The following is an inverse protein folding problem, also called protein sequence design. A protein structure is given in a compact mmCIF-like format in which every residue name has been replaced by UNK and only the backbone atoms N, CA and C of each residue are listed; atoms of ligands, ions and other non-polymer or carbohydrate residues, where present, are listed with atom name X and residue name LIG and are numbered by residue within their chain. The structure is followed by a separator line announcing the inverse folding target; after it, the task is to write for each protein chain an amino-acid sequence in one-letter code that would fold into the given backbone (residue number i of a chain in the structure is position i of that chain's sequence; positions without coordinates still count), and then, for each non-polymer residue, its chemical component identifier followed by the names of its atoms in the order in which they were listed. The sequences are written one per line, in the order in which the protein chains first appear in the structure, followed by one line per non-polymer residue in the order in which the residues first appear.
data_IF_797630033211
#
_entry.id   IF_797630033211
#
_cell.length_a   1.000
_cell.length_b   1.000
_cell.length_c   1.000
_cell.angle_alpha   90.00
_cell.angle_beta   90.00
_cell.angle_gamma   90.00
#
_symmetry.space_group_name_H-M   'P 1'
#
loop_
_entity.id
_entity.type
_entity.pdbx_description
1 polymer ?
#
# COMPACT_ATOMS: atom_id res chain seq x y z
N UNK A 1 68.34 15.19 11.35
CA UNK A 1 67.85 15.62 12.71
C UNK A 1 67.50 16.59 12.81
N UNK A 2 67.18 18.05 12.26
CA UNK A 2 65.86 18.37 12.05
C UNK A 2 65.21 18.95 11.02
N UNK A 3 65.71 18.22 9.80
CA UNK A 3 64.49 17.67 8.72
C UNK A 3 63.21 16.86 9.34
N UNK A 4 63.86 15.83 10.09
CA UNK A 4 63.47 14.76 10.50
C UNK A 4 62.15 15.28 11.35
N UNK A 5 62.34 16.27 12.30
CA UNK A 5 61.08 16.96 13.26
C UNK A 5 60.27 17.67 12.69
N UNK A 6 60.28 18.16 11.59
CA UNK A 6 59.38 19.11 10.34
C UNK A 6 58.55 17.95 9.61
N UNK A 7 59.08 16.71 9.02
CA UNK A 7 58.35 15.90 8.33
C UNK A 7 57.75 15.06 9.68
N UNK A 8 57.86 15.01 10.83
CA UNK A 8 56.81 14.02 11.51
C UNK A 8 55.74 15.13 11.96
N UNK A 9 56.14 16.64 12.35
CA UNK A 9 55.42 17.85 12.66
C UNK A 9 54.23 17.72 11.82
N UNK A 10 54.93 17.66 10.64
CA UNK A 10 53.62 17.84 9.07
C UNK A 10 52.56 16.74 9.09
N UNK A 11 53.67 15.42 9.51
CA UNK A 11 52.49 14.15 9.52
C UNK A 11 51.57 14.05 10.42
N UNK A 12 51.87 14.32 12.01
CA UNK A 12 51.14 14.76 13.02
C UNK A 12 50.24 15.94 12.56
N UNK A 13 50.35 17.07 12.05
CA UNK A 13 49.22 17.74 11.34
C UNK A 13 47.95 17.28 10.69
N UNK A 14 48.57 16.55 9.55
CA UNK A 14 47.85 15.87 8.84
C UNK A 14 47.16 14.88 9.15
N UNK A 15 47.48 14.24 10.01
CA UNK A 15 46.12 12.92 11.43
C UNK A 15 45.18 13.97 11.82
N UNK A 16 45.84 15.15 12.32
CA UNK A 16 44.55 15.65 13.45
C UNK A 16 43.52 16.77 12.48
N UNK A 17 44.03 16.54 11.55
CA UNK A 17 43.42 17.15 10.65
C UNK A 17 42.21 16.34 9.51
N UNK A 18 42.52 15.24 9.33
CA UNK A 18 41.95 14.23 8.96
C UNK A 18 40.86 13.62 9.72
N UNK A 19 41.14 13.28 11.02
CA UNK A 19 40.83 12.73 12.22
C UNK A 19 39.64 13.80 13.00
N UNK A 20 39.98 15.15 12.58
CA UNK A 20 38.69 16.14 12.53
C UNK A 20 37.70 16.44 11.93
N UNK A 21 38.20 16.10 10.60
CA UNK A 21 36.98 16.18 9.35
C UNK A 21 36.00 14.90 9.40
N UNK A 22 36.70 13.93 9.36
CA UNK A 22 36.29 12.39 9.63
C UNK A 22 35.49 12.25 11.09
N UNK A 23 35.05 13.22 11.67
CA UNK A 23 34.79 12.62 13.11
C UNK A 23 33.91 14.30 12.54
N UNK A 24 33.76 15.10 12.24
CA UNK A 24 32.62 16.09 11.45
C UNK A 24 31.78 15.80 10.72
N UNK A 25 32.43 15.02 9.99
CA UNK A 25 30.91 14.25 9.20
C UNK A 25 30.53 13.05 9.05
N UNK A 26 30.88 12.46 10.35
CA UNK A 26 30.01 11.34 11.17
C UNK A 26 28.95 11.80 11.82
N UNK A 27 29.43 13.07 12.30
CA UNK A 27 28.38 13.80 13.17
C UNK A 27 27.17 14.71 12.53
N UNK A 28 27.75 14.89 11.12
CA UNK A 28 26.82 15.71 10.20
C UNK A 28 25.81 14.46 9.60
N UNK A 29 26.33 13.38 9.10
CA UNK A 29 25.41 12.24 8.79
C UNK A 29 24.95 11.72 9.96
N UNK A 30 25.24 11.38 10.94
CA UNK A 30 24.29 10.90 12.01
C UNK A 30 23.11 11.69 12.31
N UNK A 31 23.09 13.07 12.35
CA UNK A 31 21.95 14.31 12.65
C UNK A 31 20.74 14.31 11.02
N UNK A 32 21.74 14.32 9.89
CA UNK A 32 21.20 14.08 8.77
C UNK A 32 20.09 12.90 8.76
N UNK A 33 20.57 11.26 8.52
CA UNK A 33 20.35 10.80 8.96
C UNK A 33 18.97 10.43 9.65
N UNK A 34 19.37 10.92 11.19
CA UNK A 34 18.39 10.90 12.34
C UNK A 34 16.86 11.57 11.66
N UNK A 35 17.50 12.65 10.89
CA UNK A 35 16.11 13.92 10.24
C UNK A 35 15.58 13.23 9.03
N UNK A 36 16.22 12.03 8.32
CA UNK A 36 15.31 11.40 7.30
C UNK A 36 14.63 10.59 8.13
N UNK A 37 15.29 9.97 9.04
CA UNK A 37 14.24 8.72 9.53
C UNK A 37 13.08 9.51 9.95
N UNK A 38 12.66 10.19 11.16
CA UNK A 38 11.71 11.41 11.35
C UNK A 38 10.73 11.75 10.42
N UNK A 39 11.60 12.31 8.90
CA UNK A 39 10.57 12.12 8.39
C UNK A 39 10.00 11.16 7.52
N UNK A 40 10.42 9.98 7.11
CA UNK A 40 10.19 8.55 6.91
C UNK A 40 9.14 8.37 8.00
N UNK A 41 9.15 8.80 9.05
CA UNK A 41 8.16 7.38 9.89
C UNK A 41 7.20 8.48 10.25
N UNK A 42 6.74 9.63 9.92
CA UNK A 42 6.56 10.53 9.97
C UNK A 42 5.33 10.47 8.85
N UNK A 43 5.91 10.40 7.49
CA UNK A 43 5.37 9.88 6.56
C UNK A 43 4.62 8.52 6.97
N UNK A 44 5.35 7.73 7.23
CA UNK A 44 4.28 6.15 7.36
C UNK A 44 3.20 6.27 8.64
N UNK A 45 3.46 6.92 9.27
CA UNK A 45 2.15 7.05 10.43
C UNK A 45 1.05 8.05 9.37
N UNK A 46 1.70 9.03 8.66
CA UNK A 46 0.38 9.69 7.86
C UNK A 46 -0.47 8.50 6.34
N UNK A 47 0.33 7.84 6.44
CA UNK A 47 -0.31 6.93 5.67
C UNK A 47 -1.05 5.88 5.97
N UNK A 48 -0.39 5.27 6.99
CA UNK A 48 -1.25 4.05 8.14
C UNK A 48 -2.53 4.88 8.74
N UNK A 49 -2.46 6.25 9.37
CA UNK A 49 -3.71 6.98 9.57
C UNK A 49 -4.79 7.28 8.17
N UNK A 50 -4.77 7.25 6.61
CA UNK A 50 -4.83 7.19 5.69
C UNK A 50 -5.95 5.69 5.41
N UNK A 51 -5.04 4.93 5.66
CA UNK A 51 -4.92 3.20 5.73
C UNK A 51 -6.80 3.12 6.67
N UNK A 52 -6.39 3.01 7.37
CA UNK A 52 -6.98 3.18 8.60
C UNK A 52 -8.53 3.63 8.39
N UNK A 53 -8.62 4.70 7.92
CA UNK A 53 -9.70 5.64 7.64
C UNK A 53 -10.14 5.35 6.41
N UNK A 54 -9.71 5.00 5.53
CA UNK A 54 -10.27 4.58 4.18
C UNK A 54 -10.92 2.87 4.61
N UNK A 55 -10.47 2.07 5.32
CA UNK A 55 -11.00 0.84 5.68
C UNK A 55 -12.35 1.07 6.53
N UNK A 56 -12.22 2.27 7.71
CA UNK A 56 -13.43 2.03 8.17
C UNK A 56 -14.91 3.21 7.27
N UNK A 57 -14.30 3.53 6.16
CA UNK A 57 -15.29 3.88 4.58
C UNK A 57 -15.60 2.72 4.12
N UNK A 58 -14.88 2.32 3.76
CA UNK A 58 -15.35 0.58 3.19
C UNK A 58 -15.93 -0.53 4.26
N UNK A 59 -16.04 -0.03 5.23
CA UNK A 59 -16.70 -1.08 6.16
C UNK A 59 -17.94 -0.45 6.67
N UNK A 60 -17.71 0.95 7.04
CA UNK A 60 -19.34 1.80 6.77
C UNK A 60 -20.22 1.35 5.27
N UNK A 61 -19.47 1.52 3.99
CA UNK A 61 -20.61 1.29 3.15
C UNK A 61 -20.63 -0.26 2.40
N UNK A 62 -19.91 -0.73 3.44
CA UNK A 62 -20.06 -2.20 3.03
C UNK A 62 -21.80 -2.61 4.11
N UNK A 63 -21.44 -2.45 4.99
CA UNK A 63 -22.83 -1.99 6.30
C UNK A 63 -23.86 -1.65 5.14
N UNK A 64 -23.63 -0.39 4.80
CA UNK A 64 -25.07 0.15 4.46
C UNK A 64 -25.58 -0.30 3.15
N UNK A 65 -24.53 -1.46 2.09
CA UNK A 65 -24.97 -1.79 1.52
C UNK A 65 -25.39 -3.74 1.54
N UNK A 66 -25.02 -4.05 2.87
CA UNK A 66 -25.73 -5.39 3.51
C UNK A 66 -27.08 -4.89 4.08
N UNK A 67 -27.35 -3.87 4.78
CA UNK A 67 -28.34 -3.11 4.81
C UNK A 67 -29.70 -2.64 4.04
N UNK A 68 -29.27 -2.41 2.76
CA UNK A 68 -29.73 -2.23 1.26
C UNK A 68 -30.18 -4.03 0.61
N UNK A 69 -29.45 -4.53 1.14
CA UNK A 69 -29.38 -5.67 0.27
C UNK A 69 -30.27 -7.11 1.02
N UNK A 70 -31.18 -6.42 2.59
CA UNK A 70 -31.82 -7.59 3.10
C UNK A 70 -32.97 -7.52 1.95
N UNK A 71 -33.33 -8.44 2.06
CA UNK A 71 -34.70 -9.05 1.45
C UNK A 71 -35.94 -8.35 2.22
N UNK A 72 -35.43 -8.22 3.37
CA UNK A 72 -36.91 -7.13 3.73
C UNK A 72 -37.07 -5.91 3.71
N UNK A 73 -35.75 -5.26 3.32
CA UNK A 73 -35.70 -4.00 3.05
C UNK A 73 -36.43 -3.96 1.74
N UNK A 74 -36.03 -4.96 0.54
CA UNK A 74 -35.91 -4.82 -0.51
C UNK A 74 -37.89 -4.85 -0.69
N UNK A 75 -38.25 -5.88 -0.23
CA UNK A 75 -39.60 -6.04 -0.47
C UNK A 75 -40.33 -4.48 0.58
N UNK A 76 -40.01 -3.83 1.42
CA UNK A 76 -40.89 -2.96 2.33
C UNK A 76 -40.63 -1.83 0.93
N UNK A 77 -39.16 -1.42 0.25
CA UNK A 77 -39.62 -0.47 -0.77
C UNK A 77 -39.95 -0.64 -2.06
N UNK A 78 -40.07 -1.85 -2.07
CA UNK A 78 -40.74 -2.49 -3.17
C UNK A 78 -42.44 -1.88 -2.83
N UNK A 79 -43.36 -2.05 -2.01
CA UNK A 79 -44.03 -1.82 -1.00
C UNK A 79 -44.50 -0.35 -1.13
N UNK A 80 -43.39 0.52 -0.83
CA UNK A 80 -43.73 1.96 -0.67
C UNK A 80 -43.12 2.76 -2.11
N UNK A 81 -42.72 2.07 -3.06
CA UNK A 81 -42.39 2.42 -4.10
C UNK A 81 -43.60 1.80 -5.66
N UNK A 82 -44.20 0.92 -5.12
CA UNK A 82 -45.21 0.63 -6.03
C UNK A 82 -44.84 -0.38 -7.42
N UNK A 83 -43.60 -0.62 -6.90
CA UNK A 83 -42.79 -1.10 -7.76
C UNK A 83 -43.11 -2.22 -8.85
N UNK A 84 -44.50 -3.30 -8.14
CA UNK A 84 -45.32 -4.30 -8.39
C UNK A 84 -43.89 -5.47 -8.72
N UNK A 85 -42.47 -5.51 -8.20
CA UNK A 85 -41.81 -6.30 -8.68
C UNK A 85 -42.46 -7.90 -7.22
N UNK A 86 -42.29 -9.01 -8.74
CA UNK A 86 -43.05 -10.02 -8.25
C UNK A 86 -41.57 -11.17 -7.96
N UNK A 87 -41.57 -11.65 -6.65
CA UNK A 87 -40.30 -12.88 -6.83
C UNK A 87 -40.59 -13.45 -7.93
N UNK A 88 -39.46 -13.70 -8.45
CA UNK A 88 -39.06 -14.69 -9.77
C UNK A 88 -39.68 -16.10 -9.51
N UNK A 89 -40.30 -16.64 -10.51
CA UNK A 89 -40.76 -18.42 -10.53
C UNK A 89 -39.75 -18.95 -10.37
N UNK A 90 -39.37 -20.13 -9.88
CA UNK A 90 -37.98 -20.63 -9.47
C UNK A 90 -37.69 -21.73 -11.10
N UNK A 91 -38.86 -21.74 -11.70
CA UNK A 91 -38.76 -21.91 -13.40
C UNK A 91 -37.73 -20.97 -14.43
N UNK A 92 -37.81 -20.00 -14.01
CA UNK A 92 -36.91 -19.02 -14.85
C UNK A 92 -35.62 -18.71 -14.68
N UNK A 93 -35.35 -19.46 -13.14
CA UNK A 93 -33.95 -18.98 -12.88
C UNK A 93 -33.30 -20.22 -13.45
N UNK A 94 -32.38 -20.33 -13.80
CA UNK A 94 -31.30 -20.86 -14.47
C UNK A 94 -30.36 -21.29 -13.24
N UNK A 95 -30.52 -22.86 -12.66
CA UNK A 95 -29.79 -22.72 -11.89
C UNK A 95 -28.30 -23.28 -12.42
N UNK A 96 -27.28 -22.64 -12.40
CA UNK A 96 -25.84 -22.74 -12.51
C UNK A 96 -25.12 -23.55 -11.89
N UNK A 97 -24.95 -24.97 -12.59
CA UNK A 97 -24.32 -26.04 -12.38
C UNK A 97 -22.83 -26.09 -11.98
N UNK A 98 -22.05 -24.73 -12.09
CA UNK A 98 -20.85 -24.72 -12.26
C UNK A 98 -20.91 -23.76 -10.25
N UNK A 99 -19.56 -24.26 -9.90
CA UNK A 99 -19.07 -22.79 -8.70
C UNK A 99 -19.52 -21.86 -8.84
N UNK A 100 -20.56 -21.35 -8.06
CA UNK A 100 -20.90 -20.17 -8.16
C UNK A 100 -20.03 -18.75 -7.75
N UNK A 101 -19.20 -19.53 -6.92
CA UNK A 101 -17.66 -18.80 -6.34
C UNK A 101 -16.68 -18.43 -7.37
N UNK A 102 -16.04 -19.29 -8.11
CA UNK A 102 -15.12 -19.56 -9.13
C UNK A 102 -16.20 -18.00 -10.22
N UNK A 103 -17.23 -18.64 -11.03
CA UNK A 103 -17.80 -17.66 -11.71
C UNK A 103 -17.99 -15.98 -11.53
N UNK A 104 -18.39 -15.90 -10.02
CA UNK A 104 -18.63 -14.66 -9.56
C UNK A 104 -17.15 -13.73 -9.49
N UNK A 105 -16.35 -14.72 -9.07
CA UNK A 105 -14.82 -14.38 -9.46
C UNK A 105 -14.58 -13.71 -10.33
N UNK A 106 -14.67 -15.31 -11.60
CA UNK A 106 -14.12 -14.75 -13.17
C UNK A 106 -14.61 -13.38 -13.38
N UNK A 107 -16.34 -13.31 -13.13
CA UNK A 107 -16.79 -12.49 -13.31
C UNK A 107 -16.75 -10.76 -13.39
N UNK A 108 -16.07 -10.98 -11.77
CA UNK A 108 -15.84 -9.70 -11.27
C UNK A 108 -14.11 -9.18 -11.97
N UNK A 109 -13.41 -10.42 -12.03
CA UNK A 109 -11.71 -10.25 -12.47
C UNK A 109 -11.80 -9.35 -14.03
N UNK A 110 -12.82 -10.51 -15.07
CA UNK A 110 -13.25 -9.45 -15.99
C UNK A 110 -13.62 -7.64 -16.38
N UNK A 111 -13.69 -6.92 -15.76
CA UNK A 111 -14.16 -5.62 -15.02
C UNK A 111 -12.65 -5.24 -14.68
N UNK A 112 -12.00 -6.17 -14.28
CA UNK A 112 -10.45 -5.76 -13.75
C UNK A 112 -9.47 -5.50 -14.96
N UNK A 113 -9.16 -6.13 -15.76
CA UNK A 113 -8.68 -6.85 -16.42
C UNK A 113 -8.80 -6.25 -18.02
N UNK A 114 -9.77 -5.41 -18.22
CA UNK A 114 -10.50 -5.42 -19.80
C UNK A 114 -10.12 -4.07 -20.24
N UNK A 115 -8.95 -2.97 -19.71
CA UNK A 115 -8.48 -1.61 -19.72
C UNK A 115 -7.25 -1.52 -20.04
N UNK A 116 -6.60 -2.56 -20.23
CA UNK A 116 -5.49 -2.59 -21.01
C UNK A 116 -4.97 -4.15 -21.54
N UNK A 117 -4.05 -4.61 -22.94
CA UNK A 117 -3.92 -5.52 -23.15
C UNK A 117 -2.16 -5.69 -22.00
N UNK A 118 -2.49 -7.21 -21.44
CA UNK A 118 -1.55 -7.47 -20.67
C UNK A 118 0.01 -6.89 -20.69
N UNK A 119 0.84 -6.36 -20.21
CA UNK A 119 1.88 -6.20 -20.39
C UNK A 119 2.39 -6.88 -19.58
N UNK A 120 3.08 -8.01 -20.51
CA UNK A 120 3.85 -8.99 -19.31
C UNK A 120 4.92 -8.49 -18.73
N UNK A 121 4.95 -8.43 -17.36
CA UNK A 121 5.88 -7.91 -16.51
C UNK A 121 6.90 -8.80 -16.33
N UNK A 122 8.36 -9.21 -16.89
CA UNK A 122 9.26 -10.06 -16.66
C UNK A 122 10.11 -9.83 -15.32
N UNK A 123 9.82 -10.30 -14.17
CA UNK A 123 10.88 -10.04 -13.27
C UNK A 123 12.04 -11.04 -13.58
N UNK A 124 13.07 -10.33 -13.74
CA UNK A 124 14.27 -11.07 -13.39
C UNK A 124 14.50 -10.88 -12.13
N UNK A 125 14.31 -11.95 -11.52
CA UNK A 125 14.83 -12.20 -10.01
C UNK A 125 16.42 -12.34 -10.47
N UNK A 126 17.38 -11.62 -9.79
CA UNK A 126 18.50 -11.78 -9.65
C UNK A 126 18.98 -12.57 -8.89
N UNK A 127 19.16 -14.01 -8.47
CA UNK A 127 19.74 -14.68 -7.67
C UNK A 127 21.30 -14.35 -6.96
N UNK A 128 21.30 -13.36 -6.25
CA UNK A 128 22.85 -13.11 -5.67
C UNK A 128 22.99 -14.23 -5.04
N UNK A 129 24.13 -15.00 -5.51
CA UNK A 129 24.95 -16.16 -4.36
C UNK A 129 26.24 -15.27 -3.38
#
# INVERSE_FOLDING_TARGET
MKKDTQAFVNQLLVYTLVMFCFSGSIGMGTVWMRHQISLSANQAKVLDARLVEIERQINETRAAIERAQDPSMLKLLNDQWQLGLVPPEPKKTATIDVDPVMRLAAKHNRGLFTDSPVSTVSFQVALRR
#
